data_IF_395895462131
#
_entry.id   IF_395895462131
#
_cell.length_a   1.000
_cell.length_b   1.000
_cell.length_c   1.000
_cell.angle_alpha   90.00
_cell.angle_beta   90.00
_cell.angle_gamma   90.00
#
_symmetry.space_group_name_H-M   'P 1'
#
loop_
_entity.id
_entity.type
_entity.pdbx_description
1 polymer ?
#
# COMPACT_ATOMS: atom_id res chain seq x y z
N UNK A 1 -17.51 -0.72 -16.71
CA UNK A 1 -18.32 0.22 -16.97
C UNK A 1 -18.12 1.31 -17.39
N UNK A 2 -18.02 2.61 -18.43
CA UNK A 2 -17.98 3.73 -18.48
C UNK A 2 -17.72 4.71 -17.43
N UNK A 3 -17.00 5.73 -17.16
CA UNK A 3 -17.42 6.59 -15.92
C UNK A 3 -18.70 7.40 -16.03
N UNK A 4 -19.08 8.02 -17.67
CA UNK A 4 -20.19 8.72 -18.22
C UNK A 4 -21.54 7.56 -17.77
N UNK A 5 -21.34 6.33 -17.55
CA UNK A 5 -22.45 5.25 -17.61
C UNK A 5 -22.06 5.14 -15.67
N UNK A 6 -21.81 5.19 -15.15
CA UNK A 6 -21.67 5.43 -13.81
C UNK A 6 -22.39 6.69 -13.39
N UNK A 7 -22.10 8.01 -13.10
CA UNK A 7 -22.31 9.38 -13.45
C UNK A 7 -24.09 9.05 -13.19
N UNK A 8 -24.65 8.22 -14.70
CA UNK A 8 -25.72 8.51 -14.74
C UNK A 8 -26.79 7.23 -13.95
N UNK A 9 -26.37 6.36 -13.14
CA UNK A 9 -26.88 5.58 -12.60
C UNK A 9 -26.57 5.21 -11.22
N UNK A 10 -25.12 5.48 -11.03
CA UNK A 10 -24.49 5.59 -9.05
C UNK A 10 -25.15 6.26 -8.30
N UNK A 11 -26.51 7.23 -8.16
CA UNK A 11 -27.30 7.47 -7.79
C UNK A 11 -29.02 6.57 -7.49
N UNK A 12 -28.59 6.32 -7.72
CA UNK A 12 -30.22 5.16 -7.80
C UNK A 12 -30.12 3.56 -7.62
N UNK A 13 -28.45 3.68 -8.03
CA UNK A 13 -28.03 1.66 -8.20
C UNK A 13 -26.98 1.68 -6.45
N UNK A 14 -26.91 0.88 -5.94
CA UNK A 14 -25.87 0.29 -5.01
C UNK A 14 -24.83 -0.06 -5.46
N UNK A 15 -23.79 1.14 -6.06
CA UNK A 15 -22.84 0.84 -6.51
C UNK A 15 -21.87 2.07 -6.07
N UNK A 16 -20.51 1.68 -6.19
CA UNK A 16 -19.50 2.68 -5.93
C UNK A 16 -18.36 2.43 -6.92
N UNK A 17 -17.64 3.87 -7.39
CA UNK A 17 -16.36 2.98 -8.45
C UNK A 17 -15.45 2.96 -7.67
N UNK A 18 -14.60 2.39 -7.71
CA UNK A 18 -13.39 2.28 -7.71
C UNK A 18 -12.39 2.41 -8.85
N UNK A 19 -11.31 3.46 -8.58
CA UNK A 19 -10.22 3.62 -10.19
C UNK A 19 -8.84 4.26 -9.93
N UNK A 20 -8.12 3.47 -10.56
CA UNK A 20 -6.73 4.05 -10.37
C UNK A 20 -6.99 5.01 -11.04
N UNK A 21 -6.17 6.39 -10.35
CA UNK A 21 -6.08 7.73 -11.18
C UNK A 21 -4.43 8.28 -11.51
N UNK A 22 -3.98 7.26 -11.73
CA UNK A 22 -2.48 7.43 -12.45
C UNK A 22 -2.83 7.86 -13.80
N UNK A 23 -1.74 8.29 -14.52
CA UNK A 23 -1.51 8.68 -16.18
C UNK A 23 -1.87 6.65 -16.93
N UNK A 24 -2.88 6.70 -17.73
CA UNK A 24 -3.03 8.24 -18.75
C UNK A 24 -4.27 9.23 -18.59
N UNK A 25 -4.67 8.98 -17.23
CA UNK A 25 -6.20 9.29 -16.24
C UNK A 25 -5.91 11.30 -16.01
N UNK A 26 -6.77 11.74 -16.66
CA UNK A 26 -6.69 12.87 -16.94
C UNK A 26 -6.88 13.73 -15.32
N UNK A 27 -7.98 13.18 -14.28
CA UNK A 27 -7.50 13.56 -13.11
C UNK A 27 -6.02 13.29 -12.76
N UNK A 28 -5.71 12.47 -12.72
CA UNK A 28 -4.20 12.68 -12.28
C UNK A 28 -3.24 14.24 -12.06
N UNK A 29 -3.74 15.17 -12.77
CA UNK A 29 -3.37 16.39 -12.79
C UNK A 29 -4.21 17.01 -11.96
N UNK A 30 -5.51 16.59 -10.92
CA UNK A 30 -6.11 17.31 -10.17
C UNK A 30 -5.88 16.44 -8.62
N UNK A 31 -4.91 15.60 -8.67
CA UNK A 31 -4.42 15.24 -6.93
C UNK A 31 -3.57 15.68 -6.77
N UNK A 32 -3.10 16.13 -5.62
CA UNK A 32 -2.17 16.70 -4.52
C UNK A 32 -1.76 15.51 -3.69
N UNK A 33 -0.37 15.81 -3.38
CA UNK A 33 0.09 15.42 -2.27
C UNK A 33 0.43 16.00 -1.44
N UNK A 34 0.14 15.92 0.21
CA UNK A 34 0.00 16.73 1.25
C UNK A 34 1.59 16.55 1.67
N UNK A 35 1.82 18.10 2.41
CA UNK A 35 3.27 18.68 2.80
C UNK A 35 3.95 17.26 3.77
N UNK A 36 3.06 16.38 4.31
CA UNK A 36 4.15 15.33 4.71
C UNK A 36 4.54 14.26 4.03
N UNK A 37 4.40 14.13 2.66
CA UNK A 37 4.71 13.03 1.75
C UNK A 37 5.90 13.82 0.58
N UNK A 38 6.07 14.79 1.14
CA UNK A 38 6.72 15.76 0.24
C UNK A 38 8.18 16.03 0.69
N UNK A 39 8.55 15.38 1.73
CA UNK A 39 9.81 15.44 2.22
C UNK A 39 10.28 13.74 2.36
N UNK A 40 11.44 13.40 2.70
CA UNK A 40 11.54 12.26 3.75
C UNK A 40 11.81 10.89 2.25
N UNK A 41 11.82 11.52 1.33
CA UNK A 41 12.29 10.41 0.30
C UNK A 41 10.33 9.50 -0.08
N UNK A 42 9.70 10.37 0.44
CA UNK A 42 8.38 9.43 0.46
C UNK A 42 7.81 9.37 -1.37
N UNK A 43 8.29 10.07 -1.75
CA UNK A 43 7.78 10.36 -2.99
C UNK A 43 8.50 9.04 -4.27
N UNK A 44 9.61 8.70 -3.75
CA UNK A 44 10.44 7.84 -4.53
C UNK A 44 9.43 6.36 -4.11
N UNK A 45 8.66 6.41 -3.34
CA UNK A 45 7.93 4.85 -2.67
C UNK A 45 6.39 4.97 -3.38
N UNK A 46 6.05 5.72 -3.85
CA UNK A 46 4.62 5.96 -3.91
C UNK A 46 3.98 4.80 -5.36
N UNK A 47 3.19 4.07 -4.79
CA UNK A 47 2.60 3.13 -5.66
C UNK A 47 1.71 3.34 -6.76
N UNK A 48 0.63 3.69 -6.03
CA UNK A 48 -1.29 3.82 -6.70
C UNK A 48 -1.60 4.79 -5.64
N UNK A 49 -2.64 5.75 -6.60
CA UNK A 49 -3.87 6.30 -5.89
C UNK A 49 -5.13 6.02 -6.42
N UNK A 50 -5.66 5.92 -6.01
CA UNK A 50 -7.22 5.05 -5.90
C UNK A 50 -8.09 6.29 -5.67
N UNK A 51 -9.54 6.86 -6.89
CA UNK A 51 -10.62 7.17 -6.39
C UNK A 51 -11.71 6.30 -5.75
N UNK A 52 -12.17 6.48 -4.77
CA UNK A 52 -13.52 6.20 -4.26
C UNK A 52 -14.81 6.93 -4.32
N UNK A 53 -15.68 6.83 -5.61
CA UNK A 53 -16.55 7.64 -5.27
C UNK A 53 -17.97 6.81 -5.45
N UNK A 54 -18.94 7.49 -4.35
CA UNK A 54 -20.33 6.88 -4.29
C UNK A 54 -21.33 7.53 -3.83
N UNK A 55 -22.81 7.12 -3.68
CA UNK A 55 -23.31 7.66 -3.37
C UNK A 55 -23.87 7.95 -2.29
N UNK A 56 -22.99 7.42 -1.44
CA UNK A 56 -23.36 7.38 -0.12
C UNK A 56 -23.69 5.76 0.41
N UNK A 57 -23.53 5.71 1.41
CA UNK A 57 -23.77 4.62 2.67
C UNK A 57 -23.30 3.39 2.50
N UNK A 58 -21.67 3.47 1.87
CA UNK A 58 -20.92 2.64 1.36
C UNK A 58 -20.31 2.31 2.50
N UNK A 59 -19.94 1.16 2.65
CA UNK A 59 -18.89 0.44 3.98
C UNK A 59 -17.92 -0.65 3.01
N UNK A 60 -16.58 -0.56 3.86
CA UNK A 60 -15.49 -1.54 3.51
C UNK A 60 -16.10 -2.51 4.66
N UNK A 61 -15.42 -4.36 4.11
CA UNK A 61 -15.21 -4.59 5.54
C UNK A 61 -14.10 -4.39 6.34
N UNK A 62 -13.80 -5.49 7.57
CA UNK A 62 -12.54 -4.57 8.36
C UNK A 62 -11.34 -5.96 7.41
N UNK A 63 -10.25 -5.25 6.92
CA UNK A 63 -9.26 -5.57 6.05
C UNK A 63 -8.47 -4.75 6.53
N UNK A 64 -6.74 -5.30 6.16
CA UNK A 64 -5.92 -4.04 6.40
C UNK A 64 -4.92 -4.21 4.75
N UNK A 65 -4.41 -3.19 4.28
CA UNK A 65 -3.80 -2.87 3.65
C UNK A 65 -1.75 -3.36 3.40
N UNK A 66 -1.51 -3.51 2.45
CA UNK A 66 0.05 -4.00 2.37
C UNK A 66 0.59 -2.84 2.11
N UNK A 67 0.22 -1.57 2.02
CA UNK A 67 0.60 -0.44 2.06
C UNK A 67 0.69 0.91 2.94
N UNK A 68 1.28 1.75 3.19
CA UNK A 68 1.39 2.63 4.06
C UNK A 68 0.33 3.73 2.93
N UNK A 69 -0.84 4.43 3.96
CA UNK A 69 -1.85 5.16 3.24
C UNK A 69 -2.17 6.56 3.39
N UNK A 70 -2.90 7.41 2.77
CA UNK A 70 -3.37 8.28 3.22
C UNK A 70 -4.77 8.65 2.54
N UNK A 71 -5.97 8.49 3.02
CA UNK A 71 -7.41 8.68 2.57
C UNK A 71 -7.76 10.42 2.70
N UNK A 72 -7.77 11.30 1.64
CA UNK A 72 -8.10 12.35 1.36
C UNK A 72 -9.03 12.52 1.35
N UNK A 73 -10.37 12.90 2.09
CA UNK A 73 -11.56 13.25 2.01
C UNK A 73 -12.26 14.90 1.02
N UNK A 74 -12.42 14.47 0.05
CA UNK A 74 -13.07 15.31 -1.47
C UNK A 74 -14.32 15.92 -0.87
N UNK A 75 -15.22 14.98 -0.45
CA UNK A 75 -16.97 15.07 -0.05
C UNK A 75 -17.40 14.08 0.05
N UNK A 76 -18.15 14.34 1.12
CA UNK A 76 -18.84 13.51 2.19
C UNK A 76 -18.57 13.45 3.84
N UNK A 77 -18.67 11.92 4.43
CA UNK A 77 -17.75 12.42 5.98
C UNK A 77 -17.98 10.86 5.86
N UNK A 78 -16.79 10.04 6.28
CA UNK A 78 -16.62 8.59 7.03
C UNK A 78 -16.45 8.84 8.32
N UNK A 79 -16.63 7.61 9.10
CA UNK A 79 -16.39 7.53 10.46
C UNK A 79 -15.18 5.83 9.83
N UNK A 80 -13.99 5.91 10.50
CA UNK A 80 -13.45 4.99 10.67
C UNK A 80 -13.06 4.09 11.66
N UNK A 81 -13.14 2.70 11.85
CA UNK A 81 -12.82 1.89 13.01
C UNK A 81 -11.40 1.35 12.61
N UNK A 82 -10.49 1.57 13.64
CA UNK A 82 -8.69 1.08 13.20
C UNK A 82 -8.75 0.61 14.16
N UNK A 83 -7.87 -0.91 14.12
CA UNK A 83 -7.01 -1.73 15.27
C UNK A 83 -6.01 -1.90 14.50
N UNK A 84 -4.69 -1.19 15.67
CA UNK A 84 -3.28 -2.07 15.44
C UNK A 84 -3.12 -3.01 14.97
N UNK A 85 -2.35 -3.45 14.03
CA UNK A 85 -1.58 -4.25 13.59
C UNK A 85 -1.09 -5.92 14.84
N UNK A 86 -0.65 -4.90 15.93
CA UNK A 86 0.00 -5.80 16.56
C UNK A 86 -1.48 -7.10 17.21
N UNK A 87 -2.47 -6.66 17.45
CA UNK A 87 -3.65 -7.87 17.37
C UNK A 87 -3.96 -7.98 16.23
N UNK A 88 -3.37 -8.64 15.08
CA UNK A 88 -3.51 -9.51 13.85
C UNK A 88 -3.75 -10.83 14.83
N UNK A 89 -3.48 -11.36 15.67
CA UNK A 89 -3.90 -12.87 15.62
C UNK A 89 -5.50 -13.19 16.31
N UNK A 90 -5.97 -11.72 16.68
CA UNK A 90 -7.40 -11.44 17.55
C UNK A 90 -8.14 -10.92 16.62
N UNK A 91 -7.80 -10.78 15.27
CA UNK A 91 -8.77 -10.16 14.47
C UNK A 91 -8.98 -11.19 13.34
N UNK A 92 -10.09 -11.91 13.11
CA UNK A 92 -10.44 -13.05 12.33
C UNK A 92 -10.45 -12.91 11.28
N UNK A 93 -9.68 -13.28 10.42
CA UNK A 93 -9.38 -13.13 8.74
C UNK A 93 -9.96 -14.41 8.01
N UNK A 94 -10.40 -14.08 6.95
CA UNK A 94 -10.79 -15.59 6.19
C UNK A 94 -9.31 -15.88 5.10
N UNK A 95 -9.04 -16.83 4.06
CA UNK A 95 -8.03 -16.91 3.20
C UNK A 95 -7.88 -15.74 2.72
N UNK A 96 -8.77 -14.79 2.22
CA UNK A 96 -8.76 -13.33 1.50
C UNK A 96 -7.88 -12.09 2.27
N UNK A 97 -7.92 -12.55 3.93
CA UNK A 97 -7.59 -11.35 4.58
C UNK A 97 -8.78 -10.68 5.00
N UNK A 98 -9.78 -11.01 4.75
CA UNK A 98 -10.98 -10.03 5.24
C UNK A 98 -11.51 -10.93 6.37
N UNK A 99 -11.66 -9.57 7.12
CA UNK A 99 -12.74 -10.63 8.40
C UNK A 99 -14.19 -10.36 7.90
N UNK A 100 -15.28 -11.16 8.19
CA UNK A 100 -16.64 -11.29 7.96
C UNK A 100 -18.02 -10.93 9.10
N UNK A 101 -17.03 -10.29 9.80
CA UNK A 101 -17.63 -9.09 11.40
C UNK A 101 -18.24 -8.34 10.90
N UNK A 102 -19.82 -7.89 10.63
CA UNK A 102 -20.42 -6.81 10.62
C UNK A 102 -19.60 -5.57 11.80
N UNK A 103 -18.41 -4.65 11.59
CA UNK A 103 -18.24 -4.17 12.56
C UNK A 103 -18.93 -2.75 13.89
N UNK A 104 -20.40 -2.43 12.75
CA UNK A 104 -21.65 -2.02 13.37
C UNK A 104 -22.06 -2.51 14.27
N UNK A 105 -21.79 -3.92 13.99
CA UNK A 105 -22.70 -5.13 14.98
C UNK A 105 -22.18 -6.21 15.06
N UNK A 106 -20.90 -6.20 16.12
CA UNK A 106 -20.10 -7.72 16.35
C UNK A 106 -20.88 -8.60 16.95
N UNK A 107 -21.00 -9.32 16.49
CA UNK A 107 -21.53 -10.89 16.95
C UNK A 107 -20.36 -11.63 17.29
N UNK A 108 -20.89 -11.18 19.45
CA UNK A 108 -19.37 -11.50 20.33
C UNK A 108 -19.19 -13.16 20.75
N UNK A 109 -20.78 -13.93 20.15
CA UNK A 109 -20.40 -15.08 20.05
C UNK A 109 -19.71 -15.91 18.69
N UNK A 110 -19.79 -15.30 17.81
CA UNK A 110 -19.33 -15.69 16.44
C UNK A 110 -17.87 -14.94 16.52
N UNK A 111 -17.66 -13.97 17.24
CA UNK A 111 -16.34 -13.19 17.30
C UNK A 111 -16.01 -12.74 18.91
N UNK A 112 -15.48 -13.81 19.18
CA UNK A 112 -15.43 -13.49 21.03
C UNK A 112 -14.00 -12.25 21.00
N UNK A 113 -12.87 -12.93 20.19
CA UNK A 113 -11.85 -12.12 20.41
C UNK A 113 -11.81 -10.43 20.12
N UNK A 114 -12.71 -9.97 18.57
CA UNK A 114 -12.64 -8.64 18.75
C UNK A 114 -13.47 -7.91 19.99
N UNK A 115 -13.88 -8.35 20.91
CA UNK A 115 -14.29 -7.74 22.08
C UNK A 115 -13.57 -7.37 23.36
N UNK A 116 -12.41 -7.80 22.88
CA UNK A 116 -11.19 -7.55 23.95
C UNK A 116 -10.08 -7.23 22.76
N UNK A 117 -10.16 -6.49 21.90
CA UNK A 117 -9.18 -6.05 21.11
C UNK A 117 -9.19 -4.57 21.45
N UNK A 118 -8.72 -3.28 21.53
CA UNK A 118 -8.43 -1.95 21.60
C UNK A 118 -8.56 -1.89 20.09
N UNK A 119 -9.33 -0.52 19.85
CA UNK A 119 -9.26 -0.11 18.88
C UNK A 119 -10.07 1.27 18.74
N UNK A 120 -9.33 2.52 17.96
CA UNK A 120 -10.06 3.65 17.93
C UNK A 120 -10.57 3.99 17.09
N UNK A 121 -11.92 5.04 17.02
CA UNK A 121 -12.49 5.85 15.78
C UNK A 121 -12.11 6.95 15.36
N UNK A 122 -12.14 7.05 14.11
CA UNK A 122 -11.74 8.53 13.41
C UNK A 122 -12.99 8.86 12.86
N UNK A 123 -13.05 10.46 12.55
CA UNK A 123 -13.97 10.55 11.88
C UNK A 123 -14.07 11.80 11.04
N UNK A 124 -14.15 11.65 9.81
CA UNK A 124 -13.51 12.59 8.72
C UNK A 124 -14.82 13.18 7.98
N UNK A 125 -14.72 14.79 7.90
CA UNK A 125 -15.42 15.36 7.08
C UNK A 125 -14.44 16.29 5.91
N UNK A 126 -15.21 16.82 4.72
CA UNK A 126 -14.59 17.32 3.57
C UNK A 126 -13.70 18.05 3.65
N UNK A 127 -12.29 17.89 2.89
CA UNK A 127 -11.26 18.67 3.41
C UNK A 127 -10.28 18.02 4.19
N UNK A 128 -10.55 16.60 5.13
CA UNK A 128 -9.29 16.25 6.17
C UNK A 128 -9.19 14.96 5.16
N UNK A 129 -7.53 14.66 5.07
CA UNK A 129 -6.59 13.48 5.11
C UNK A 129 -6.07 12.49 6.59
N UNK A 130 -6.70 11.64 6.71
CA UNK A 130 -6.26 10.52 7.50
C UNK A 130 -5.17 9.51 7.21
N UNK A 131 -4.12 9.28 7.82
CA UNK A 131 -3.35 8.38 7.67
C UNK A 131 -3.56 7.14 8.24
N UNK A 132 -3.63 6.25 7.69
CA UNK A 132 -3.58 5.02 7.59
C UNK A 132 -2.61 3.70 7.77
N UNK A 133 -2.04 3.63 8.76
CA UNK A 133 -0.41 3.16 9.08
C UNK A 133 -0.45 1.45 8.50
N UNK A 134 0.63 1.13 8.17
CA UNK A 134 0.57 0.22 7.09
C UNK A 134 0.13 -1.28 7.97
N UNK A 135 -0.79 -2.17 7.22
CA UNK A 135 -0.86 -2.96 8.13
C UNK A 135 -1.86 -3.08 9.20
N UNK A 136 -2.49 -2.01 9.37
CA UNK A 136 -3.42 -1.40 10.41
C UNK A 136 -5.22 -1.98 10.03
N UNK A 137 -5.88 -2.55 10.51
CA UNK A 137 -7.01 -3.06 10.27
C UNK A 137 -7.84 -1.85 10.43
N UNK A 138 -9.11 -1.71 9.57
CA UNK A 138 -9.57 -1.03 9.29
C UNK A 138 -10.85 -1.10 8.39
N UNK A 139 -12.09 -0.51 8.96
CA UNK A 139 -13.56 -0.77 8.58
C UNK A 139 -13.87 1.15 8.28
N UNK A 140 -14.13 0.79 7.08
CA UNK A 140 -14.76 2.60 7.01
C UNK A 140 -16.28 2.58 6.82
N UNK A 141 -17.10 3.49 7.15
CA UNK A 141 -18.31 3.41 7.26
C UNK A 141 -18.70 5.31 6.50
N UNK A 142 -19.14 4.92 5.07
CA UNK A 142 -19.41 6.31 4.61
C UNK A 142 -20.90 6.81 4.57
N UNK A 143 -20.97 8.40 4.83
CA UNK A 143 -22.41 8.77 5.25
C UNK A 143 -23.42 8.72 4.10
N UNK A 144 -24.36 9.13 4.27
CA UNK A 144 -25.92 8.83 3.04
C UNK A 144 -25.33 9.78 2.24
N UNK A 145 -24.96 10.70 2.05
CA UNK A 145 -24.58 11.07 1.33
C UNK A 145 -23.47 11.00 0.19
N UNK A 146 -23.44 11.52 -1.02
CA UNK A 146 -22.34 11.43 -1.50
C UNK A 146 -21.08 11.36 -1.19
N UNK A 147 -20.01 10.75 -1.60
CA UNK A 147 -18.81 10.57 -1.04
C UNK A 147 -17.43 10.59 -1.99
N UNK A 148 -17.12 11.21 -1.95
CA UNK A 148 -15.68 11.25 -2.85
C UNK A 148 -13.93 11.65 -2.00
N UNK A 149 -13.63 10.27 -2.24
CA UNK A 149 -12.04 10.13 -1.74
C UNK A 149 -11.11 9.79 -2.40
N UNK A 150 -9.95 10.25 -2.42
CA UNK A 150 -8.65 9.68 -2.81
C UNK A 150 -7.72 8.78 -1.62
N UNK A 151 -7.38 7.88 -2.03
CA UNK A 151 -6.39 6.98 -1.11
C UNK A 151 -4.67 7.16 -2.27
N UNK A 152 -3.74 7.44 -1.11
CA UNK A 152 -2.43 7.58 -1.89
C UNK A 152 -1.80 6.71 -1.18
N UNK A 153 -1.27 5.82 -1.94
CA UNK A 153 -0.85 4.91 -1.38
C UNK A 153 0.98 4.98 -1.68
N UNK A 154 1.70 4.69 -0.57
CA UNK A 154 3.06 4.48 -0.90
C UNK A 154 3.50 2.80 -0.01
N UNK A 155 4.64 2.55 -0.23
CA UNK A 155 5.09 1.59 0.14
C UNK A 155 5.89 1.90 1.57
N UNK A 156 5.98 0.90 2.46
CA UNK A 156 6.51 0.61 3.68
C UNK A 156 7.66 0.74 3.57
N UNK A 157 8.63 1.85 4.15
CA UNK A 157 9.91 2.14 3.98
C UNK A 157 10.39 0.94 5.47
N UNK A 158 11.42 0.59 5.38
CA UNK A 158 11.81 -0.61 6.78
C UNK A 158 12.43 0.25 7.31
N UNK A 159 13.06 1.14 6.50
CA UNK A 159 14.09 2.25 7.24
C UNK A 159 13.61 3.92 6.80
N UNK A 160 12.97 4.90 7.54
CA UNK A 160 12.89 5.91 7.01
C UNK A 160 14.48 6.72 6.75
N UNK A 161 14.69 6.75 5.65
CA UNK A 161 16.73 7.41 5.71
C UNK A 161 16.32 8.82 5.55
N UNK A 162 15.38 9.60 6.20
CA UNK A 162 15.68 10.70 6.14
C UNK A 162 14.76 11.46 6.73
N UNK A 163 14.00 10.95 8.20
CA UNK A 163 13.35 11.51 9.25
C UNK A 163 13.93 12.96 9.25
N UNK A 164 15.58 12.99 10.00
CA UNK A 164 16.76 14.12 9.99
C UNK A 164 16.61 14.94 8.62
N UNK A 165 16.98 14.24 7.57
CA UNK A 165 16.70 14.98 6.30
C UNK A 165 15.51 16.31 6.36
N UNK A 166 14.43 15.34 6.46
CA UNK A 166 13.28 16.18 6.70
C UNK A 166 12.57 17.44 7.44
N UNK A 167 12.70 16.95 8.81
CA UNK A 167 12.66 17.57 9.91
C UNK A 167 13.14 19.40 9.61
N UNK A 168 14.09 19.48 9.22
CA UNK A 168 14.98 21.07 8.92
C UNK A 168 13.95 21.65 7.76
N UNK A 169 13.89 20.99 6.87
CA UNK A 169 13.37 21.57 5.81
C UNK A 169 12.00 21.36 5.68
N UNK A 170 10.95 21.01 6.42
CA UNK A 170 9.65 20.93 6.24
C UNK A 170 8.74 22.20 6.33
N UNK A 171 8.95 23.17 7.32
CA UNK A 171 8.65 24.49 6.91
C UNK A 171 8.90 25.29 5.66
N UNK A 172 9.78 24.95 4.60
CA UNK A 172 10.75 25.12 3.19
C UNK A 172 9.09 24.50 2.50
N UNK A 173 8.78 23.90 2.74
CA UNK A 173 7.72 22.74 1.52
C UNK A 173 6.64 23.48 1.45
N UNK A 174 6.21 22.93 0.50
CA UNK A 174 5.03 23.82 -0.19
C UNK A 174 3.55 22.64 0.99
N UNK A 175 2.63 23.24 1.18
CA UNK A 175 1.60 22.96 1.73
C UNK A 175 0.76 21.53 1.02
N UNK A 176 1.35 21.28 -0.55
CA UNK A 176 0.84 20.51 -1.18
C UNK A 176 1.34 20.44 -2.31
N UNK A 177 1.85 19.73 -3.68
CA UNK A 177 2.19 19.48 -4.58
C UNK A 177 1.37 18.81 -5.55
N UNK A 178 1.03 18.90 -6.81
CA UNK A 178 0.71 17.98 -8.08
C UNK A 178 1.54 16.85 -7.70
N UNK A 179 0.49 15.40 -7.85
CA UNK A 179 1.33 13.92 -8.21
C UNK A 179 1.78 14.05 -9.25
N UNK A 180 1.12 14.49 -10.54
CA UNK A 180 1.89 14.45 -12.04
C UNK A 180 3.66 14.32 -12.20
N UNK A 181 4.35 15.45 -11.00
CA UNK A 181 5.47 15.53 -11.17
C UNK A 181 6.29 14.52 -10.69
N UNK A 182 5.61 13.29 -10.04
CA UNK A 182 6.64 12.29 -8.96
C UNK A 182 6.35 11.12 -10.09
N UNK A 183 7.24 10.29 -9.96
CA UNK A 183 7.32 9.24 -10.60
C UNK A 183 6.52 8.47 -9.68
N UNK A 184 5.90 7.61 -9.71
CA UNK A 184 5.22 6.38 -9.85
C UNK A 184 6.22 4.95 -9.24
N UNK A 185 5.92 3.87 -8.87
CA UNK A 185 6.81 3.06 -8.32
C UNK A 185 5.76 1.81 -8.07
N UNK A 186 5.06 1.49 -8.64
CA UNK A 186 4.05 0.31 -8.85
C UNK A 186 4.60 -0.95 -8.86
N UNK A 187 4.47 -1.81 -7.73
CA UNK A 187 5.05 -3.39 -7.30
C UNK A 187 6.27 -3.45 -6.85
N UNK A 188 7.08 -2.58 -7.36
CA UNK A 188 8.70 -3.25 -6.99
C UNK A 188 8.78 -3.26 -5.51
N UNK A 189 8.32 -2.33 -4.64
CA UNK A 189 8.82 -2.51 -3.30
C UNK A 189 7.54 -3.42 -2.57
N UNK A 190 6.79 -3.80 -3.26
CA UNK A 190 5.86 -4.79 -2.58
C UNK A 190 6.74 -6.42 -2.65
N UNK A 191 7.86 -6.38 -3.67
CA UNK A 191 9.16 -7.18 -3.54
C UNK A 191 10.57 -7.14 -2.70
N UNK A 192 10.40 -5.53 -1.98
CA UNK A 192 11.52 -5.71 -1.26
C UNK A 192 10.70 -5.80 0.36
N UNK A 193 9.42 -5.30 0.36
CA UNK A 193 8.36 -6.11 1.88
C UNK A 193 9.07 -7.49 2.15
N UNK A 194 8.96 -8.28 0.82
CA UNK A 194 9.74 -9.83 1.40
C UNK A 194 11.25 -9.93 1.58
N UNK A 195 12.23 -9.37 0.93
CA UNK A 195 13.38 -9.06 1.31
C UNK A 195 13.39 -8.18 3.04
N UNK A 196 12.73 -7.54 3.45
CA UNK A 196 13.04 -6.89 4.57
C UNK A 196 12.18 -7.28 5.54
N UNK A 197 11.19 -8.35 5.18
CA UNK A 197 10.20 -9.31 6.36
C UNK A 197 11.12 -9.90 7.31
N UNK A 198 12.44 -10.38 7.03
CA UNK A 198 13.57 -10.67 7.59
C UNK A 198 14.09 -9.93 8.86
N UNK A 199 14.36 -8.72 8.36
CA UNK A 199 15.18 -8.14 9.61
C UNK A 199 14.55 -7.71 10.86
N UNK A 200 15.18 -7.66 11.77
CA UNK A 200 15.46 -7.26 13.16
C UNK A 200 15.04 -5.70 13.02
N UNK A 201 14.17 -5.20 13.90
CA UNK A 201 13.83 -4.19 13.94
C UNK A 201 14.75 -3.13 14.72
N UNK A 202 15.19 -3.62 15.75
CA UNK A 202 16.34 -2.98 16.67
C UNK A 202 17.71 -3.07 15.92
N UNK A 203 17.90 -3.87 15.25
CA UNK A 203 19.77 -4.02 14.64
C UNK A 203 19.64 -3.63 13.49
N UNK A 204 18.27 -3.83 13.04
CA UNK A 204 18.11 -3.15 11.17
C UNK A 204 19.32 -3.99 10.71
N UNK A 205 19.58 -5.93 10.69
CA UNK A 205 19.96 -6.58 9.51
C UNK A 205 19.15 -8.09 10.04
N UNK A 206 19.80 -8.59 8.83
CA UNK A 206 18.86 -10.35 9.14
C UNK A 206 20.36 -11.26 8.65
N UNK A 207 20.71 -12.30 9.67
CA UNK A 207 21.47 -13.30 8.83
C UNK A 207 20.64 -14.15 8.33
N UNK A 208 22.01 -14.98 7.61
CA UNK A 208 21.63 -15.77 6.42
C UNK A 208 19.98 -16.98 7.09
N UNK A 209 20.47 -17.44 7.74
CA UNK A 209 19.87 -18.78 8.47
C UNK A 209 18.16 -17.90 8.58
N UNK A 210 18.64 -16.45 8.95
CA UNK A 210 16.74 -15.90 9.59
C UNK A 210 16.06 -15.86 8.43
N UNK A 211 17.04 -14.71 7.27
CA UNK A 211 16.71 -14.73 5.48
C UNK A 211 15.95 -15.86 4.56
N UNK A 212 16.83 -17.23 4.86
CA UNK A 212 16.06 -18.13 4.16
C UNK A 212 15.05 -18.64 5.03
N UNK A 213 15.31 -19.00 6.20
CA UNK A 213 14.10 -19.90 6.81
C UNK A 213 12.68 -18.49 6.31
N UNK A 214 12.49 -17.15 6.61
CA UNK A 214 11.52 -16.19 6.50
C UNK A 214 10.96 -16.29 5.26
N UNK A 215 12.15 -16.07 3.99
CA UNK A 215 11.87 -16.21 2.49
C UNK A 215 10.83 -17.40 2.32
N UNK A 216 11.21 -18.72 2.68
CA UNK A 216 10.64 -19.71 2.28
C UNK A 216 9.16 -20.46 3.06
N UNK A 217 9.30 -19.68 4.14
CA UNK A 217 7.90 -19.70 5.59
C UNK A 217 7.24 -18.89 4.85
N UNK A 218 7.29 -17.71 4.18
CA UNK A 218 6.47 -16.31 3.44
C UNK A 218 6.16 -17.16 1.88
N UNK A 219 7.41 -17.70 1.47
CA UNK A 219 6.60 -18.35 0.20
C UNK A 219 6.03 -19.44 0.48
N UNK A 220 6.42 -20.69 0.78
CA UNK A 220 5.36 -22.24 1.34
C UNK A 220 3.77 -21.19 1.64
N UNK A 221 3.64 -20.17 2.47
CA UNK A 221 2.17 -19.68 2.71
C UNK A 221 1.33 -18.88 1.43
N UNK A 222 1.97 -18.61 0.61
CA UNK A 222 1.52 -18.15 -0.27
C UNK A 222 1.40 -18.58 -1.77
N UNK A 223 2.29 -19.50 -1.69
CA UNK A 223 2.32 -21.21 -3.21
C UNK A 223 1.80 -22.39 -2.68
N UNK A 224 0.69 -22.64 -3.41
CA UNK A 224 0.26 -23.90 -3.34
C UNK A 224 1.54 -25.05 -4.11
N UNK A 225 2.35 -26.04 -3.89
CA UNK A 225 3.13 -26.35 -4.30
C UNK A 225 4.74 -25.91 -4.54
N UNK A 226 4.63 -24.99 -3.57
CA UNK A 226 6.10 -24.37 -3.41
C UNK A 226 7.11 -25.44 -2.98
N UNK A 227 8.16 -25.89 -3.72
CA UNK A 227 8.98 -26.93 -3.33
C UNK A 227 10.53 -26.28 -2.14
N UNK A 228 10.22 -25.84 -1.31
CA UNK A 228 10.82 -25.35 -0.09
C UNK A 228 12.34 -25.67 -0.22
N UNK A 229 12.92 -27.10 -0.88
CA UNK A 229 14.15 -27.95 -1.03
C UNK A 229 15.15 -27.27 -2.11
N UNK A 230 14.13 -26.98 -3.18
CA UNK A 230 14.38 -26.33 -4.47
C UNK A 230 15.01 -24.76 -4.03
N UNK A 231 13.99 -24.36 -3.42
CA UNK A 231 14.17 -22.84 -3.60
C UNK A 231 15.12 -22.30 -2.88
N UNK A 232 15.65 -22.96 -1.74
CA UNK A 232 16.80 -23.16 -0.47
C UNK A 232 17.70 -22.68 -0.93
N UNK A 233 18.52 -23.28 -2.00
CA UNK A 233 19.94 -23.31 -2.91
C UNK A 233 20.17 -21.80 -3.39
N UNK A 234 18.69 -21.43 -4.12
CA UNK A 234 18.17 -19.73 -5.07
C UNK A 234 18.49 -18.93 -3.78
N UNK A 235 18.11 -18.93 -2.96
CA UNK A 235 17.51 -18.14 -1.63
C UNK A 235 18.86 -17.83 -0.86
N UNK A 236 19.09 -18.74 -0.80
CA UNK A 236 21.14 -18.50 -0.12
C UNK A 236 21.95 -18.12 -1.14
N UNK A 237 22.05 -18.77 -2.40
CA UNK A 237 22.92 -17.86 -3.10
C UNK A 237 22.66 -16.26 -3.40
N UNK A 238 21.26 -15.80 -3.45
CA UNK A 238 20.45 -14.72 -3.70
C UNK A 238 21.32 -13.54 -2.44
N UNK A 239 21.20 -14.32 -1.10
CA UNK A 239 21.72 -13.74 -0.06
C UNK A 239 23.27 -13.62 0.32
N UNK A 240 23.91 -14.85 -0.73
CA UNK A 240 25.28 -14.67 -0.68
C UNK A 240 25.68 -13.39 -1.77
N UNK A 241 25.58 -12.82 -2.68
CA UNK A 241 25.32 -12.43 -3.77
C UNK A 241 25.06 -10.69 -3.46
N UNK A 242 24.53 -10.39 -2.43
CA UNK A 242 24.11 -8.81 -1.60
C UNK A 242 24.95 -8.89 -0.26
N UNK A 243 25.29 -10.12 0.63
CA UNK A 243 26.35 -9.92 1.57
C UNK A 243 27.57 -9.33 1.44
N UNK A 244 27.92 -8.46 0.58
CA UNK A 244 28.88 -7.77 0.16
C UNK A 244 29.85 -7.83 0.85
N UNK A 245 29.99 -7.76 2.11
CA UNK A 245 31.08 -7.58 2.76
C UNK A 245 31.71 -9.25 3.68
N UNK A 246 30.67 -10.55 3.31
CA UNK A 246 30.96 -11.43 3.42
C UNK A 246 31.02 -12.25 4.90
N UNK A 247 30.07 -11.32 5.98
CA UNK A 247 30.23 -11.49 7.02
C UNK A 247 28.87 -12.60 7.54
N UNK A 248 27.78 -12.68 6.84
CA UNK A 248 27.00 -13.49 7.06
C UNK A 248 25.40 -12.80 7.03
N UNK A 249 25.87 -11.80 7.36
CA UNK A 249 24.68 -10.55 7.91
C UNK A 249 24.50 -9.50 6.83
N UNK A 250 23.07 -9.57 6.37
CA UNK A 250 22.92 -8.63 5.55
C UNK A 250 22.03 -6.97 6.26
N UNK A 251 22.53 -6.13 5.55
CA UNK A 251 22.04 -4.56 6.47
C UNK A 251 21.32 -4.16 5.66
N UNK A 252 20.60 -2.87 5.84
CA UNK A 252 19.92 -2.13 5.23
C UNK A 252 20.37 -1.27 4.07
N UNK A 253 21.54 -1.14 4.07
CA UNK A 253 22.36 -0.61 3.05
C UNK A 253 22.31 -1.65 1.95
N UNK A 254 22.75 -2.70 2.31
CA UNK A 254 22.97 -3.86 1.78
C UNK A 254 21.52 -4.39 0.69
N UNK A 255 20.47 -4.49 1.60
CA UNK A 255 19.22 -4.46 0.93
C UNK A 255 18.93 -3.78 0.11
N UNK A 256 19.30 -2.23 0.41
CA UNK A 256 18.59 -0.99 -0.34
C UNK A 256 19.02 -1.19 -1.83
N UNK A 257 20.18 -1.70 -1.86
CA UNK A 257 21.19 -1.79 -3.05
C UNK A 257 20.92 -2.85 -3.77
N UNK A 258 20.28 -4.07 -3.31
CA UNK A 258 19.20 -5.00 -4.40
C UNK A 258 18.27 -4.05 -5.51
N UNK A 259 18.49 -4.64 -6.26
CA UNK A 259 17.71 -3.67 -7.84
C UNK A 259 16.48 -4.62 -7.91
N UNK A 260 15.57 -3.60 -8.72
CA UNK A 260 14.01 -4.23 -8.81
C UNK A 260 14.47 -6.01 -9.84
N UNK A 261 15.26 -5.77 -10.74
CA UNK A 261 15.15 -6.90 -11.74
C UNK A 261 16.38 -8.07 -10.75
N UNK A 262 16.85 -7.71 -9.64
CA UNK A 262 17.56 -8.91 -8.67
C UNK A 262 16.16 -9.61 -8.22
N UNK A 263 15.18 -8.40 -7.74
CA UNK A 263 14.36 -8.73 -6.89
C UNK A 263 13.08 -10.30 -7.87
N UNK A 264 13.28 -9.43 -9.25
CA UNK A 264 12.23 -10.54 -9.94
C UNK A 264 13.28 -11.76 -10.33
N UNK A 265 14.41 -11.30 -10.35
CA UNK A 265 15.15 -12.77 -10.08
C UNK A 265 14.89 -13.72 -9.16
N UNK A 266 14.50 -13.38 -8.16
CA UNK A 266 14.67 -13.91 -6.90
C UNK A 266 13.29 -14.73 -7.15
N UNK A 267 12.30 -14.04 -7.08
CA UNK A 267 10.80 -13.76 -7.00
C UNK A 267 10.11 -14.73 -8.33
N UNK A 268 10.77 -14.78 -9.27
CA UNK A 268 10.01 -15.35 -10.81
C UNK A 268 9.02 -14.79 -11.00
N UNK A 269 8.23 -15.12 -11.53
CA UNK A 269 6.65 -14.67 -12.18
C UNK A 269 5.64 -13.92 -11.17
N UNK A 270 5.69 -14.22 -10.26
CA UNK A 270 5.34 -13.28 -9.05
C UNK A 270 6.39 -11.90 -8.77
N UNK A 271 7.70 -11.59 -9.27
CA UNK A 271 8.01 -10.46 -9.35
C UNK A 271 7.36 -9.79 -10.46
N UNK A 272 6.68 -10.08 -11.17
CA UNK A 272 6.13 -9.70 -12.01
C UNK A 272 4.33 -9.19 -11.55
N UNK A 273 3.84 -9.74 -11.22
CA UNK A 273 2.41 -9.45 -10.08
C UNK A 273 2.96 -8.20 -9.13
N UNK A 274 3.96 -8.02 -8.90
CA UNK A 274 4.40 -6.97 -8.25
C UNK A 274 5.33 -5.69 -8.69
N UNK A 275 5.69 -5.79 -10.60
CA UNK A 275 6.69 -5.21 -10.72
C UNK A 275 5.57 -4.44 -12.33
N UNK A 276 4.66 -4.61 -12.16
CA UNK A 276 3.63 -4.01 -13.83
C UNK A 276 4.64 -2.53 -13.63
N UNK A 277 5.35 -1.97 -15.02
CA UNK A 277 6.41 -1.23 -14.54
C UNK A 277 5.94 0.32 -14.17
N UNK A 278 6.53 1.12 -13.74
CA UNK A 278 6.64 2.30 -12.99
C UNK A 278 7.20 3.23 -14.47
N UNK A 279 6.78 3.56 -14.77
CA UNK A 279 7.55 4.62 -15.75
C UNK A 279 6.02 5.91 -16.48
N UNK A 280 5.25 6.70 -15.69
CA UNK A 280 4.77 7.74 -15.90
C UNK A 280 5.46 9.28 -15.80
N UNK A 281 6.42 9.89 -16.69
CA UNK A 281 6.09 11.21 -16.24
C UNK A 281 7.64 11.46 -17.04
N UNK A 282 7.55 12.73 -18.48
CA UNK A 282 8.12 13.16 -18.95
C UNK A 282 7.08 14.45 -19.52
N UNK A 283 7.04 15.06 -19.34
CA UNK A 283 6.08 16.57 -19.65
C UNK A 283 6.00 16.39 -21.23
N UNK A 284 7.08 16.03 -21.98
CA UNK A 284 7.34 15.86 -23.26
C UNK A 284 6.91 14.68 -24.20
N UNK A 285 5.77 13.81 -23.04
CA UNK A 285 5.06 12.32 -23.56
C UNK A 285 3.85 12.73 -23.57
N UNK A 286 3.32 13.67 -23.44
CA UNK A 286 1.86 14.14 -23.69
C UNK A 286 1.36 14.74 -25.31
N UNK A 287 2.30 14.29 -26.29
CA UNK A 287 2.05 14.56 -27.42
C UNK A 287 2.05 13.18 -27.96
N UNK A 288 0.18 12.92 -27.99
CA UNK A 288 -0.33 12.32 -29.06
C UNK A 288 -1.83 12.61 -29.64
N UNK A 289 -1.81 12.79 -30.84
CA UNK A 289 -3.02 13.40 -31.19
C UNK A 289 -4.51 12.22 -30.77
N UNK A 290 -5.60 12.99 -31.13
CA UNK A 290 -6.48 11.98 -30.49
C UNK A 290 -6.85 10.83 -31.78
N UNK A 291 -6.93 9.68 -31.31
CA UNK A 291 -7.00 8.78 -32.26
C UNK A 291 -8.77 8.43 -31.86
N UNK A 292 -9.32 8.86 -32.51
CA UNK A 292 -10.71 8.36 -33.29
C UNK A 292 -10.69 7.08 -33.38
N UNK A 293 -11.58 6.27 -32.73
CA UNK A 293 -12.50 5.40 -33.45
C UNK A 293 -13.49 4.56 -32.32
N UNK A 294 -14.18 4.52 -32.73
CA UNK A 294 -15.56 3.55 -32.39
C UNK A 294 -16.33 3.18 -30.75
#
# INVERSE_FOLDING_TARGET
MTFKKFLQVYKESDIYLVQDVLPPNPMTKEIYLPKCLLCGGYTNYLNTMVMWFSSGGTKSVLHNDGFENINCLYDGSKELVMIDQKYRDMVPLDKNGYSGADVEKVDLYKYPTLGKVPWHLAKMEAGDCFYIPYQWFHHVNSSRSRNLAINIWWSQMYDLPQREDCEPKVQDLPDSDQLFKYKMAPGIEMSRHMLFESFDDKTKTTTKSNFVETFIQTMAAETDGFDATASKKAVEAFFDKFDTNGDGILTVAEGYAVTSDQLKELLGDRGRDFSEEGIYGSPDDLKEEPREEL
#
